data_IF_424639324754
#
_entry.id   IF_424639324754
#
_cell.length_a   1.000
_cell.length_b   1.000
_cell.length_c   1.000
_cell.angle_alpha   90.00
_cell.angle_beta   90.00
_cell.angle_gamma   90.00
#
_symmetry.space_group_name_H-M   'P 1'
#
loop_
_entity.id
_entity.type
_entity.pdbx_description
1 polymer ?
#
# COMPACT_ATOMS: atom_id res chain seq x y z
N UNK A 1 1.12 0.56 11.80
CA UNK A 1 1.35 0.86 12.98
C UNK A 1 1.55 2.58 12.54
N UNK A 2 1.12 3.15 13.10
CA UNK A 2 1.20 4.64 13.64
C UNK A 2 2.04 5.75 14.15
N UNK A 3 1.73 7.24 14.07
CA UNK A 3 2.61 8.14 14.99
C UNK A 3 1.33 7.96 15.80
N UNK A 4 1.63 8.34 17.42
CA UNK A 4 0.74 9.29 17.95
C UNK A 4 -0.31 10.26 17.13
N UNK A 5 -1.46 9.74 17.11
CA UNK A 5 -2.41 10.98 16.63
C UNK A 5 -2.67 11.09 14.80
N UNK A 6 -1.34 10.05 14.20
CA UNK A 6 -1.49 9.78 12.55
C UNK A 6 -2.35 9.00 12.04
N UNK A 7 -2.34 8.67 10.68
CA UNK A 7 -3.68 8.20 10.21
C UNK A 7 -3.49 6.62 10.84
N UNK A 8 -5.07 6.43 11.03
CA UNK A 8 -5.67 4.86 11.40
C UNK A 8 -4.94 4.77 13.34
N UNK A 9 -4.17 5.76 13.46
CA UNK A 9 -4.19 6.09 14.87
C UNK A 9 -5.43 6.15 15.38
N UNK A 10 -6.47 5.93 16.23
CA UNK A 10 -6.43 5.66 17.29
C UNK A 10 -7.67 4.47 17.27
N UNK A 11 -7.66 4.10 16.35
CA UNK A 11 -8.83 2.74 15.56
C UNK A 11 -8.12 1.65 15.40
N UNK A 12 -6.82 1.57 14.59
CA UNK A 12 -6.81 0.44 14.42
C UNK A 12 -5.11 0.14 14.16
N UNK A 13 -4.50 1.10 15.02
CA UNK A 13 -2.85 0.95 15.12
C UNK A 13 -2.23 0.97 16.03
N UNK A 14 -1.19 0.42 16.43
CA UNK A 14 -0.36 0.52 17.65
C UNK A 14 0.25 1.84 17.59
N UNK A 15 0.17 3.31 17.85
CA UNK A 15 1.12 3.96 17.79
C UNK A 15 2.60 3.88 18.60
N UNK A 16 3.71 4.89 17.83
CA UNK A 16 4.88 4.89 18.36
C UNK A 16 5.68 6.35 17.83
N UNK A 17 6.09 7.14 19.01
CA UNK A 17 6.60 7.96 18.95
C UNK A 17 8.08 8.36 18.60
N UNK A 18 8.85 7.31 18.66
CA UNK A 18 10.08 7.21 18.63
C UNK A 18 10.66 5.82 17.84
N UNK A 19 11.93 5.89 17.18
CA UNK A 19 12.51 4.42 16.83
C UNK A 19 12.47 3.06 17.81
N UNK A 20 12.61 3.35 19.07
CA UNK A 20 12.62 2.34 19.93
C UNK A 20 11.26 2.00 20.02
N UNK A 21 10.65 2.63 20.35
CA UNK A 21 8.84 2.10 20.56
C UNK A 21 8.34 1.77 19.01
N UNK A 22 8.90 2.01 18.23
CA UNK A 22 8.50 1.42 17.00
C UNK A 22 9.02 -0.20 16.83
N UNK A 23 10.26 -0.41 17.17
CA UNK A 23 10.59 -1.90 17.01
C UNK A 23 10.06 -2.42 18.33
N UNK A 24 9.63 -1.92 19.28
CA UNK A 24 8.96 -2.44 20.59
C UNK A 24 7.43 -2.67 20.24
N UNK A 25 6.97 -2.01 18.98
CA UNK A 25 5.86 -2.65 18.65
C UNK A 25 5.50 -3.85 17.75
N UNK A 26 7.03 -3.61 16.70
CA UNK A 26 7.06 -4.71 15.85
C UNK A 26 7.32 -5.94 16.37
N UNK A 27 8.10 -5.57 17.71
CA UNK A 27 8.14 -6.83 18.30
C UNK A 27 6.70 -7.54 18.98
N UNK A 28 6.25 -6.41 19.15
CA UNK A 28 4.82 -7.57 20.13
C UNK A 28 3.50 -8.04 18.95
N UNK A 29 3.78 -7.19 17.46
CA UNK A 29 3.19 -7.73 16.42
C UNK A 29 3.40 -9.23 16.26
N UNK A 30 4.72 -9.36 15.91
CA UNK A 30 5.67 -10.54 16.13
C UNK A 30 5.38 -11.83 16.62
N UNK A 31 5.51 -11.44 18.05
CA UNK A 31 4.83 -12.38 19.45
C UNK A 31 4.13 -12.54 19.03
N UNK A 32 2.17 -11.87 18.44
CA UNK A 32 1.30 -12.45 18.11
C UNK A 32 1.20 -13.03 16.88
N UNK A 33 2.11 -13.34 16.31
CA UNK A 33 1.97 -13.64 15.20
C UNK A 33 1.77 -13.60 13.84
N UNK A 34 2.16 -12.01 13.31
CA UNK A 34 1.36 -11.88 12.12
C UNK A 34 2.96 -11.90 11.08
N UNK A 35 2.64 -11.60 9.86
CA UNK A 35 3.13 -12.16 8.90
C UNK A 35 3.64 -11.03 7.43
N UNK A 36 2.85 -9.51 8.12
CA UNK A 36 3.24 -8.67 7.24
C UNK A 36 3.24 -7.69 8.50
N UNK A 37 3.69 -6.46 8.24
CA UNK A 37 3.59 -5.06 9.32
C UNK A 37 2.75 -4.27 8.42
N UNK A 38 2.39 -3.19 9.00
CA UNK A 38 1.58 -2.29 8.53
C UNK A 38 1.82 -0.71 9.02
N UNK A 39 2.43 -0.19 8.08
CA UNK A 39 2.59 1.64 8.76
C UNK A 39 1.78 2.60 7.67
N UNK A 40 1.59 3.44 8.38
CA UNK A 40 1.10 4.54 8.08
C UNK A 40 2.47 5.72 7.67
N UNK A 41 2.72 5.93 6.86
CA UNK A 41 4.08 6.95 6.49
C UNK A 41 3.15 8.34 5.97
N UNK A 42 1.96 8.44 5.59
CA UNK A 42 1.42 10.02 5.59
C UNK A 42 0.15 9.85 5.55
N UNK A 43 -0.57 10.86 5.84
CA UNK A 43 -2.18 11.26 6.17
C UNK A 43 -2.57 10.28 5.12
N UNK A 44 -3.81 10.21 5.78
CA UNK A 44 -4.83 9.70 4.91
C UNK A 44 -6.49 10.31 4.61
N UNK A 45 -7.01 9.87 3.67
CA UNK A 45 -8.21 10.69 3.17
C UNK A 45 -9.45 10.98 4.58
N UNK A 46 -9.32 9.21 4.48
CA UNK A 46 -10.91 8.96 5.42
C UNK A 46 -10.63 9.62 7.04
N UNK A 47 -9.97 9.70 7.25
CA UNK A 47 -9.39 10.42 9.14
C UNK A 47 -8.82 11.99 8.98
N UNK A 48 -8.75 12.56 7.73
CA UNK A 48 -8.45 13.95 7.99
C UNK A 48 -9.01 14.78 8.28
N UNK A 49 -8.65 15.55 8.97
CA UNK A 49 -9.28 16.83 9.81
C UNK A 49 -9.41 18.16 9.02
N UNK A 50 -8.03 18.33 8.32
CA UNK A 50 -7.49 19.65 7.31
C UNK A 50 -7.31 19.35 6.34
N UNK A 51 -7.68 19.79 5.02
CA UNK A 51 -7.33 20.02 3.66
C UNK A 51 -6.00 20.58 3.28
N UNK A 52 -5.58 19.09 2.88
CA UNK A 52 -3.88 18.52 2.40
C UNK A 52 -3.26 17.91 3.48
N UNK A 53 -4.15 17.28 4.68
CA UNK A 53 -3.68 16.33 5.37
C UNK A 53 -2.97 15.48 4.64
N UNK A 54 -3.79 14.68 3.58
CA UNK A 54 -3.54 13.45 3.11
C UNK A 54 -2.53 13.11 2.42
N UNK A 55 -1.55 12.55 2.40
CA UNK A 55 -0.61 12.56 1.31
C UNK A 55 0.69 13.51 2.42
N UNK A 56 0.58 14.43 3.31
CA UNK A 56 1.19 14.92 4.31
C UNK A 56 2.59 13.73 5.57
N UNK A 57 3.57 14.06 5.32
CA UNK A 57 4.58 12.74 5.35
C UNK A 57 4.21 13.03 6.99
N UNK A 58 4.16 11.44 7.90
CA UNK A 58 3.79 11.66 9.31
C UNK A 58 5.19 10.63 9.63
N UNK A 59 5.44 10.10 9.66
CA UNK A 59 6.45 8.86 10.07
C UNK A 59 7.58 9.24 9.72
N UNK A 60 9.21 9.54 10.23
CA UNK A 60 10.11 9.94 9.84
C UNK A 60 11.07 8.61 9.25
N UNK A 61 11.95 9.36 8.43
CA UNK A 61 12.92 7.75 7.89
C UNK A 61 13.17 6.73 8.94
N UNK A 62 13.90 7.78 9.80
CA UNK A 62 14.49 6.46 11.27
C UNK A 62 13.50 5.77 12.05
N UNK A 63 12.25 6.60 12.20
CA UNK A 63 10.99 5.15 12.87
C UNK A 63 10.64 4.20 11.48
N UNK A 64 10.49 4.36 10.40
CA UNK A 64 10.45 3.49 9.57
C UNK A 64 11.28 2.43 9.48
N UNK A 65 12.74 3.12 8.96
CA UNK A 65 13.69 2.25 9.18
C UNK A 65 13.97 1.50 10.22
N UNK A 66 13.39 1.80 11.75
CA UNK A 66 13.83 0.97 12.65
C UNK A 66 12.59 -0.38 12.58
N UNK A 67 11.51 0.25 12.19
CA UNK A 67 10.56 -1.13 11.66
C UNK A 67 10.76 -1.94 10.63
N UNK A 68 11.84 -1.54 9.52
CA UNK A 68 12.13 -2.44 8.39
C UNK A 68 13.17 -3.07 9.16
N UNK A 69 13.94 -2.81 9.93
CA UNK A 69 15.25 -3.61 10.16
C UNK A 69 14.55 -4.54 11.46
N UNK A 70 14.12 -4.26 12.07
CA UNK A 70 13.44 -5.28 12.65
C UNK A 70 12.42 -6.03 12.72
N UNK A 71 11.62 -6.13 11.79
CA UNK A 71 10.36 -6.90 10.55
C UNK A 71 11.37 -7.76 9.90
N UNK A 72 12.65 -7.23 9.13
CA UNK A 72 13.37 -7.97 8.42
C UNK A 72 14.18 -9.09 8.79
N UNK A 73 14.56 -8.80 10.31
CA UNK A 73 15.18 -9.69 11.37
C UNK A 73 14.46 -10.93 11.15
N UNK A 74 12.98 -11.05 10.69
CA UNK A 74 12.15 -12.43 10.61
C UNK A 74 11.94 -12.99 9.53
N UNK A 75 11.95 -11.75 8.29
CA UNK A 75 11.78 -12.72 7.23
C UNK A 75 10.59 -11.56 7.25
N UNK A 76 9.73 -11.16 8.04
CA UNK A 76 8.58 -10.63 7.58
C UNK A 76 8.64 -9.03 6.90
N UNK A 77 7.86 -9.00 5.80
CA UNK A 77 7.78 -8.06 5.19
C UNK A 77 7.14 -6.41 5.42
N UNK A 78 7.31 -5.02 5.44
CA UNK A 78 6.48 -4.42 5.68
C UNK A 78 6.17 -3.18 4.41
N UNK A 79 4.74 -2.97 5.02
CA UNK A 79 4.09 -2.27 3.55
C UNK A 79 3.33 -0.90 4.31
N UNK A 80 3.94 0.09 3.39
CA UNK A 80 3.24 1.78 3.71
C UNK A 80 2.03 2.27 3.19
N UNK A 81 1.15 2.33 3.95
CA UNK A 81 0.24 3.45 2.90
C UNK A 81 1.28 5.07 2.98
N UNK A 82 1.34 5.46 1.72
CA UNK A 82 1.81 6.36 1.52
C UNK A 82 1.07 6.92 -0.14
N UNK A 83 0.79 7.81 0.41
CA UNK A 83 0.08 9.04 -0.77
C UNK A 83 0.28 10.17 -1.42
N UNK A 84 1.69 10.22 -1.36
CA UNK A 84 2.40 11.15 -1.97
C UNK A 84 4.28 10.82 -1.94
N UNK A 85 4.53 12.11 -3.28
CA UNK A 85 5.95 11.25 -3.65
C UNK A 85 6.60 11.61 -2.95
N UNK A 86 7.02 12.37 -1.72
CA UNK A 86 7.89 12.85 -0.60
C UNK A 86 7.12 11.31 0.15
N UNK A 87 5.95 10.97 0.70
CA UNK A 87 5.78 9.91 1.22
C UNK A 87 6.33 8.67 0.80
N UNK A 88 6.11 8.63 -0.75
CA UNK A 88 7.01 7.38 -1.61
C UNK A 88 8.48 7.28 -0.77
N UNK A 89 9.15 8.06 -1.47
CA UNK A 89 10.39 8.57 -1.25
C UNK A 89 10.99 7.78 0.20
N UNK A 90 10.52 8.19 1.11
CA UNK A 90 10.60 8.14 2.87
C UNK A 90 10.37 6.80 2.83
N UNK A 91 9.23 6.19 2.64
CA UNK A 91 9.17 4.78 2.67
C UNK A 91 10.50 3.66 2.06
N UNK A 92 10.69 4.25 0.77
CA UNK A 92 11.66 3.45 0.02
C UNK A 92 12.85 3.63 1.20
N UNK A 93 13.34 4.75 1.07
CA UNK A 93 14.75 5.04 2.22
C UNK A 93 14.84 4.52 3.03
N UNK A 94 13.60 4.19 3.89
CA UNK A 94 13.61 3.18 5.08
C UNK A 94 13.39 1.86 4.78
N UNK A 95 13.25 1.81 3.20
CA UNK A 95 13.28 0.01 3.09
C UNK A 95 12.24 -0.96 3.08
N UNK A 96 10.84 -0.21 2.91
CA UNK A 96 9.95 -0.46 2.55
C UNK A 96 9.47 -1.23 1.39
N UNK A 97 9.27 -2.71 1.81
CA UNK A 97 8.82 -3.86 0.97
C UNK A 97 7.70 -3.45 0.29
N UNK A 98 6.69 -2.82 0.52
CA UNK A 98 5.21 -2.44 -0.54
C UNK A 98 4.63 -1.13 -0.25
N UNK A 99 4.11 -0.29 -1.11
CA UNK A 99 3.81 1.14 -0.87
C UNK A 99 2.22 0.56 -1.89
N UNK A 100 1.47 1.15 -0.72
CA UNK A 100 0.11 0.87 -0.94
C UNK A 100 -0.70 2.49 -1.00
N UNK A 101 -1.63 2.24 -2.47
CA UNK A 101 -1.50 3.62 -3.00
C UNK A 101 -0.50 3.98 -3.77
N UNK A 102 0.45 4.84 -3.52
CA UNK A 102 1.03 5.48 -4.05
C UNK A 102 1.05 7.00 -4.54
N UNK A 103 1.60 7.50 -5.52
CA UNK A 103 1.81 8.69 -6.39
C UNK A 103 2.25 8.84 -7.48
N UNK A 104 2.58 9.91 -8.30
CA UNK A 104 3.32 10.19 -9.25
C UNK A 104 4.73 10.16 -8.85
N UNK A 105 5.13 9.00 -10.10
CA UNK A 105 6.45 8.52 -9.92
C UNK A 105 7.23 9.57 -11.07
N UNK A 106 8.35 9.89 -10.23
CA UNK A 106 9.75 10.35 -11.31
C UNK A 106 10.92 8.78 -11.52
N UNK A 107 11.74 9.59 -12.42
CA UNK A 107 12.75 8.32 -12.88
C UNK A 107 13.58 7.69 -11.30
N UNK A 108 13.57 8.65 -10.46
CA UNK A 108 14.73 8.45 -9.28
C UNK A 108 13.68 7.77 -8.50
N UNK A 109 12.34 7.54 -8.44
CA UNK A 109 11.53 6.66 -7.39
C UNK A 109 11.02 5.93 -7.75
N UNK A 110 11.03 5.21 -9.41
CA UNK A 110 11.07 4.02 -10.42
C UNK A 110 12.40 3.45 -10.02
N UNK A 111 13.46 4.36 -10.14
CA UNK A 111 14.69 3.47 -9.51
C UNK A 111 14.89 2.73 -8.42
N UNK A 112 13.87 3.67 -7.58
CA UNK A 112 14.36 2.87 -6.23
C UNK A 112 13.04 2.04 -5.89
N UNK A 113 12.07 2.02 -6.52
CA UNK A 113 11.54 0.80 -6.59
C UNK A 113 12.14 -0.30 -7.25
N UNK A 114 12.89 -0.45 -8.13
CA UNK A 114 13.76 -1.42 -8.89
C UNK A 114 14.68 -2.04 -8.01
N UNK A 115 15.31 -0.85 -7.53
CA UNK A 115 16.51 -1.50 -6.78
C UNK A 115 16.45 -0.57 -5.64
N UNK A 116 16.13 -1.69 -4.27
CA UNK A 116 15.92 -1.33 -2.65
C UNK A 116 16.75 -2.44 -2.18
N UNK A 117 18.11 -1.56 -1.91
CA UNK A 117 18.92 -2.86 -0.73
C UNK A 117 18.54 -2.44 0.58
N UNK A 118 17.70 -1.91 1.14
CA UNK A 118 16.91 -2.00 2.49
C UNK A 118 16.07 -2.63 2.54
N UNK A 119 14.95 -2.66 1.50
CA UNK A 119 13.73 -3.65 1.51
C UNK A 119 14.31 -5.30 1.43
N UNK A 120 13.14 -6.25 2.20
CA UNK A 120 13.56 -7.23 2.54
C UNK A 120 14.30 -8.23 1.05
N UNK A 121 13.63 -7.81 0.02
CA UNK A 121 14.19 -8.41 -1.07
C UNK A 121 14.75 -8.02 -2.28
N UNK A 122 15.64 -6.78 -1.44
CA UNK A 122 16.53 -6.56 -2.43
C UNK A 122 15.38 -5.24 -3.49
N UNK A 123 13.98 -4.97 -3.67
CA UNK A 123 13.19 -3.93 -4.57
C UNK A 123 11.79 -4.00 -3.31
N UNK A 124 11.35 -3.00 -3.83
CA UNK A 124 9.78 -2.80 -3.56
C UNK A 124 9.22 -3.13 -4.68
N UNK A 125 7.64 -3.27 -4.14
CA UNK A 125 6.39 -3.23 -5.22
C UNK A 125 5.37 -2.07 -4.87
N UNK A 126 4.68 -1.81 -6.14
CA UNK A 126 3.30 -0.70 -5.49
C UNK A 126 2.01 -1.81 -5.43
N UNK A 127 1.22 -0.93 -4.79
CA UNK A 127 -0.43 -1.88 -4.51
C UNK A 127 -1.21 -0.65 -4.87
N UNK A 128 -1.96 -0.18 -5.92
CA UNK A 128 -2.35 1.13 -6.20
C UNK A 128 -3.72 1.01 -5.79
N UNK A 129 -4.43 0.44 -5.34
CA UNK A 129 -5.62 0.10 -4.34
C UNK A 129 -6.56 1.46 -4.91
N UNK A 130 -6.71 1.59 -6.59
CA UNK A 130 -7.64 2.53 -7.07
C UNK A 130 -9.08 2.03 -6.30
N UNK A 131 -9.44 0.90 -6.33
CA UNK A 131 -10.93 1.11 -5.66
C UNK A 131 -11.20 1.64 -4.45
N UNK A 132 -10.38 1.90 -3.70
CA UNK A 132 -10.77 2.73 -2.63
C UNK A 132 -10.61 4.10 -3.05
N UNK A 133 -9.70 4.81 -3.84
CA UNK A 133 -9.83 6.51 -3.85
C UNK A 133 -10.54 6.58 -5.04
N UNK A 134 -10.97 5.89 -6.60
CA UNK A 134 -11.62 6.64 -7.16
C UNK A 134 -13.24 6.38 -6.90
N UNK A 135 -13.93 5.85 -6.31
CA UNK A 135 -15.48 6.17 -5.83
C UNK A 135 -15.16 7.02 -5.05
N UNK A 136 -14.24 7.65 -4.40
CA UNK A 136 -14.57 9.00 -3.75
C UNK A 136 -14.74 9.99 -4.77
N UNK A 137 -13.84 10.19 -5.54
CA UNK A 137 -13.96 11.24 -6.44
C UNK A 137 -14.83 10.83 -7.45
N UNK A 138 -15.62 10.21 -8.38
CA UNK A 138 -16.74 9.69 -9.12
C UNK A 138 -17.43 10.24 -8.99
N UNK A 139 -18.11 9.19 -7.92
CA UNK A 139 -19.44 8.96 -7.04
C UNK A 139 -20.08 10.48 -6.41
N UNK A 140 -18.92 11.35 -5.84
CA UNK A 140 -19.85 12.62 -5.14
C UNK A 140 -20.40 12.29 -4.00
N UNK A 141 -20.53 13.39 -3.16
CA UNK A 141 -20.84 13.38 -1.55
C UNK A 141 -22.12 12.65 -1.41
N UNK A 142 -23.27 13.08 -1.96
CA UNK A 142 -24.61 12.54 -1.90
C UNK A 142 -24.09 10.89 -1.99
N UNK A 143 -23.73 10.30 -2.82
CA UNK A 143 -23.70 9.09 -2.70
C UNK A 143 -22.81 8.57 -1.65
N UNK A 144 -21.49 9.02 -1.73
CA UNK A 144 -20.38 8.53 -0.54
C UNK A 144 -20.52 8.61 0.84
N UNK A 145 -21.02 10.08 1.60
CA UNK A 145 -21.04 10.68 2.81
C UNK A 145 -20.23 11.39 3.25
N UNK A 146 -19.17 11.37 2.19
CA UNK A 146 -18.11 11.99 2.62
C UNK A 146 -17.81 13.72 2.98
N UNK A 147 -17.23 14.46 4.12
CA UNK A 147 -17.35 15.55 3.75
C UNK A 147 -16.21 16.20 3.21
N UNK A 148 -16.55 17.83 2.97
CA UNK A 148 -15.84 18.45 1.73
C UNK A 148 -14.24 18.21 2.30
N UNK A 149 -14.09 18.12 3.64
CA UNK A 149 -12.71 17.84 3.99
C UNK A 149 -12.08 16.40 3.47
N UNK A 150 -12.68 15.51 3.12
CA UNK A 150 -12.44 14.31 2.75
C UNK A 150 -12.67 14.44 1.57
N UNK A 151 -13.34 14.85 0.12
CA UNK A 151 -13.85 15.51 -0.77
C UNK A 151 -12.23 15.97 -1.49
N UNK A 152 -11.76 17.30 -0.55
CA UNK A 152 -10.78 18.04 -1.27
C UNK A 152 -9.57 17.17 -0.77
N UNK A 153 -9.50 16.23 0.17
CA UNK A 153 -7.74 15.64 -0.15
C UNK A 153 -8.39 14.09 -1.13
N UNK A 154 -9.88 13.83 -1.33
CA UNK A 154 -9.09 12.87 -1.81
C UNK A 154 -9.41 13.29 -3.30
N UNK A 155 -9.35 14.38 -3.91
CA UNK A 155 -8.81 15.08 -5.34
C UNK A 155 -7.00 15.39 -5.05
N UNK A 156 -6.80 15.86 -4.09
CA UNK A 156 -5.30 15.54 -4.07
C UNK A 156 -4.53 14.67 -4.54
N UNK A 157 -4.80 13.37 -3.83
CA UNK A 157 -4.08 12.44 -3.76
C UNK A 157 -4.63 11.31 -5.31
N UNK A 158 -5.80 11.28 -5.15
CA UNK A 158 -6.56 10.11 -6.25
C UNK A 158 -5.76 10.54 -7.69
N UNK A 159 -5.92 11.74 -7.86
CA UNK A 159 -4.89 11.81 -9.46
C UNK A 159 -3.73 11.02 -9.43
N UNK A 160 -2.73 11.61 -8.11
CA UNK A 160 -1.32 10.66 -8.52
C UNK A 160 -1.76 9.02 -8.11
N UNK A 161 -2.57 8.93 -7.71
CA UNK A 161 -2.32 7.19 -7.42
C UNK A 161 -2.59 6.59 -8.88
N UNK A 162 -3.51 6.90 -9.69
CA UNK A 162 -4.19 6.62 -11.26
C UNK A 162 -2.17 7.33 -12.15
N UNK A 163 -2.29 8.20 -11.81
CA UNK A 163 -0.41 8.76 -12.62
C UNK A 163 0.35 7.38 -12.53
N UNK A 164 0.75 7.11 -11.02
CA UNK A 164 1.91 6.46 -10.51
C UNK A 164 1.67 4.96 -11.05
N UNK A 165 0.44 4.35 -10.75
CA UNK A 165 -0.11 3.35 -10.82
C UNK A 165 0.13 2.74 -12.69
N UNK A 166 -0.36 3.75 -13.58
CA UNK A 166 0.28 3.71 -14.95
C UNK A 166 1.78 4.00 -15.28
N UNK A 167 1.93 4.46 -14.45
CA UNK A 167 3.75 4.97 -14.98
C UNK A 167 4.80 3.62 -13.91
N UNK A 168 4.37 3.13 -13.43
CA UNK A 168 4.73 2.04 -12.54
C UNK A 168 4.92 0.91 -13.63
N UNK A 169 3.54 0.82 -14.00
CA UNK A 169 3.14 -0.50 -15.49
C UNK A 169 3.98 -0.04 -16.46
N UNK A 170 3.92 1.46 -17.17
CA UNK A 170 4.85 1.50 -18.21
C UNK A 170 6.53 0.70 -17.64
N UNK A 171 6.74 1.47 -16.50
CA UNK A 171 8.37 1.05 -16.43
C UNK A 171 8.31 -0.12 -15.85
N UNK A 172 7.51 -1.17 -16.09
CA UNK A 172 8.01 -2.87 -15.70
C UNK A 172 8.16 -3.03 -14.24
N UNK A 173 7.39 -1.80 -13.62
CA UNK A 173 7.52 -2.11 -12.12
C UNK A 173 6.87 -3.45 -11.53
N UNK A 174 7.09 -4.02 -10.36
CA UNK A 174 6.48 -5.05 -10.01
C UNK A 174 5.37 -4.50 -8.64
N UNK A 175 3.50 -5.07 -9.37
CA UNK A 175 2.81 -4.14 -9.03
C UNK A 175 1.86 -5.21 -8.70
N UNK A 176 1.81 -5.19 -7.31
CA UNK A 176 0.41 -6.63 -7.20
C UNK A 176 -0.92 -6.10 -7.10
N UNK A 177 -2.04 -6.43 -6.16
CA UNK A 177 -3.36 -5.96 -6.37
C UNK A 177 -3.86 -5.98 -5.06
N UNK A 178 -4.39 -5.25 -4.52
CA UNK A 178 -5.04 -5.08 -3.01
C UNK A 178 -5.95 -4.04 -3.30
N UNK A 179 -7.11 -4.03 -2.42
CA UNK A 179 -8.69 -3.19 -2.82
C UNK A 179 -8.22 -2.61 -1.44
N UNK A 180 -7.66 -2.57 -0.48
CA UNK A 180 -8.06 -1.77 0.73
C UNK A 180 -9.50 -2.11 1.50
N UNK A 181 -9.77 -3.03 1.68
CA UNK A 181 -11.44 -3.98 1.63
C UNK A 181 -12.07 -3.59 3.24
N UNK A 182 -13.49 -2.94 3.61
CA UNK A 182 -13.65 -2.53 4.46
C UNK A 182 -13.73 -0.73 4.05
N UNK A 183 -13.00 0.04 3.35
CA UNK A 183 -13.67 1.17 2.84
C UNK A 183 -14.87 1.54 2.44
N UNK A 184 -15.49 2.49 2.39
CA UNK A 184 -16.87 3.08 1.89
C UNK A 184 -16.62 2.49 0.37
N UNK A 185 -17.62 1.57 -0.01
CA UNK A 185 -17.38 1.11 -1.88
C UNK A 185 -16.63 0.09 -2.07
N UNK A 186 -15.73 -0.38 -0.70
CA UNK A 186 -14.88 -1.90 -1.01
C UNK A 186 -15.40 -2.93 -0.29
N UNK A 187 -16.15 -3.34 -0.75
CA UNK A 187 -16.77 -4.54 -0.45
C UNK A 187 -15.70 -5.52 -0.64
N UNK A 188 -15.82 -6.40 0.25
CA UNK A 188 -14.46 -8.01 0.14
C UNK A 188 -15.10 -9.03 -0.97
N UNK A 189 -16.13 -8.70 -1.61
CA UNK A 189 -16.36 -9.75 -2.99
C UNK A 189 -15.87 -8.71 -4.15
N UNK A 190 -15.34 -7.99 -3.79
CA UNK A 190 -15.63 -7.14 -4.72
C UNK A 190 -13.72 -7.11 -5.35
N UNK A 191 -12.70 -7.81 -5.50
CA UNK A 191 -11.68 -7.72 -5.70
C UNK A 191 -11.45 -7.40 -7.14
N UNK A 192 -12.63 -8.12 -7.96
CA UNK A 192 -11.90 -7.78 -9.58
C UNK A 192 -12.58 -6.61 -10.18
N UNK A 193 -13.08 -5.47 -9.17
CA UNK A 193 -12.90 -4.25 -9.43
C UNK A 193 -12.17 -3.76 -9.60
N UNK A 194 -10.72 -4.16 -8.89
CA UNK A 194 -9.82 -3.39 -8.77
C UNK A 194 -8.67 -3.75 -10.50
N UNK A 195 -9.09 -5.18 -10.84
CA UNK A 195 -8.58 -5.77 -11.91
C UNK A 195 -9.41 -4.86 -12.90
N UNK A 196 -10.65 -4.23 -12.83
CA UNK A 196 -11.04 -3.49 -14.07
C UNK A 196 -10.72 -2.53 -13.79
N UNK A 197 -10.08 -1.43 -12.66
CA UNK A 197 -9.37 -0.50 -12.77
C UNK A 197 -8.08 -0.40 -13.11
N UNK A 198 -7.47 -1.43 -12.90
CA UNK A 198 -5.94 -1.32 -13.31
C UNK A 198 -6.26 -1.22 -15.35
N UNK A 199 -7.35 -1.84 -15.74
CA UNK A 199 -7.17 -1.86 -17.18
C UNK A 199 -7.40 -0.79 -17.61
N UNK A 200 -8.71 -0.25 -16.89
CA UNK A 200 -9.40 1.32 -17.25
C UNK A 200 -8.46 2.39 -17.35
N UNK A 201 -7.83 2.45 -16.41
CA UNK A 201 -7.14 3.52 -15.40
C UNK A 201 -5.22 3.79 -15.91
N UNK A 202 -4.96 2.37 -15.65
CA UNK A 202 -3.65 2.08 -15.39
C UNK A 202 -2.86 1.46 -16.79
N UNK A 203 -3.84 1.22 -17.51
CA UNK A 203 -3.00 0.88 -18.59
C UNK A 203 -2.63 -0.59 -18.84
N UNK A 204 -3.41 -1.54 -18.00
CA UNK A 204 -3.08 -2.93 -17.91
C UNK A 204 -4.00 -3.43 -19.12
N UNK A 205 -3.67 -4.69 -19.51
CA UNK A 205 -4.27 -5.45 -20.21
C UNK A 205 -5.03 -6.54 -19.46
N UNK A 206 -6.47 -7.24 -19.61
CA UNK A 206 -7.10 -8.08 -19.04
C UNK A 206 -5.99 -9.50 -18.29
N UNK A 207 -5.16 -9.50 -19.00
CA UNK A 207 -4.37 -10.55 -18.46
C UNK A 207 -2.82 -10.48 -17.69
N UNK A 208 -2.32 -8.98 -17.98
CA UNK A 208 -1.90 -8.48 -17.11
C UNK A 208 -2.26 -8.45 -15.58
N UNK A 209 -3.32 -7.80 -15.60
CA UNK A 209 -4.42 -7.45 -14.20
C UNK A 209 -4.76 -8.92 -13.84
N UNK A 210 -4.60 -9.98 -13.95
CA UNK A 210 -4.94 -11.66 -13.66
C UNK A 210 -3.68 -11.94 -13.15
N UNK A 211 -2.50 -11.54 -14.01
CA UNK A 211 -1.06 -12.46 -13.63
C UNK A 211 -0.40 -11.04 -12.35
N UNK A 212 -0.87 -9.94 -12.21
CA UNK A 212 -0.70 -9.20 -10.95
C UNK A 212 -1.12 -9.51 -9.95
N UNK A 213 -2.48 -10.36 -9.72
CA UNK A 213 -3.30 -10.44 -8.86
C UNK A 213 -2.97 -11.60 -8.26
N UNK A 214 -2.45 -12.71 -9.01
CA UNK A 214 -2.03 -14.35 -8.84
C UNK A 214 -0.52 -14.22 -8.75
N UNK A 215 0.10 -14.58 -9.55
CA UNK A 215 1.58 -14.74 -9.62
C UNK A 215 2.21 -13.76 -9.13
N UNK A 216 2.04 -12.22 -9.08
CA UNK A 216 2.90 -11.21 -8.62
C UNK A 216 2.38 -11.31 -7.33
N UNK A 217 1.31 -11.20 -7.11
CA UNK A 217 1.05 -11.31 -5.31
C UNK A 217 1.70 -12.35 -4.78
N UNK A 218 1.71 -13.68 -4.79
CA UNK A 218 2.54 -14.58 -4.91
C UNK A 218 4.01 -14.59 -4.81
N UNK A 219 4.40 -14.04 -5.70
CA UNK A 219 6.15 -13.24 -5.55
C UNK A 219 6.38 -12.33 -4.07
N UNK A 220 5.22 -11.07 -4.13
CA UNK A 220 5.25 -10.32 -3.41
C UNK A 220 4.95 -11.00 -1.63
N UNK A 221 3.98 -11.61 -1.36
CA UNK A 221 3.63 -12.75 -0.57
C UNK A 221 4.66 -13.77 -0.04
N UNK A 222 5.77 -14.35 -1.26
CA UNK A 222 6.49 -15.66 -0.57
C UNK A 222 7.65 -15.66 0.21
N UNK A 223 7.41 -14.85 1.38
CA UNK A 223 7.95 -14.99 2.77
C UNK A 223 6.58 -15.71 3.89
N UNK A 224 5.68 -15.80 2.74
CA UNK A 224 4.87 -16.42 3.30
C UNK A 224 4.75 -18.27 3.76
N UNK A 225 4.47 -18.97 4.03
CA UNK A 225 4.85 -20.32 3.93
C UNK A 225 3.54 -20.85 2.74
N UNK A 226 4.60 -20.91 1.61
CA UNK A 226 4.08 -21.55 0.23
C UNK A 226 2.49 -20.94 -0.33
N UNK A 227 2.86 -20.05 -1.45
CA UNK A 227 2.03 -19.23 -2.11
C UNK A 227 1.15 -20.55 -3.16
N UNK A 228 -0.02 -20.87 -3.07
CA UNK A 228 -0.15 -21.42 -4.57
C UNK A 228 -0.18 -21.25 -5.55
N UNK A 229 0.70 -21.60 -6.41
CA UNK A 229 0.97 -21.60 -7.65
C UNK A 229 0.52 -22.74 -8.42
N UNK A 230 -0.40 -22.49 -9.18
CA UNK A 230 -0.88 -23.11 -9.59
C UNK A 230 0.27 -23.81 -10.96
N UNK A 231 0.49 -25.16 -10.37
CA UNK A 231 0.66 -26.17 -11.46
C UNK A 231 0.03 -26.96 -11.97
N UNK A 232 -0.32 -27.42 -13.13
CA UNK A 232 -0.59 -27.89 -14.20
C UNK A 232 -0.87 -29.66 -13.43
N UNK A 233 -0.74 -30.00 -12.34
CA UNK A 233 -0.68 -31.11 -11.41
C UNK A 233 -1.63 -31.02 -10.23
N UNK A 234 -1.54 -29.35 -9.73
CA UNK A 234 -2.21 -29.27 -8.29
C UNK A 234 -3.76 -29.96 -8.39
N UNK A 235 -4.44 -30.21 -7.66
CA UNK A 235 -6.02 -30.32 -7.76
C UNK A 235 -6.60 -29.12 -7.33
N UNK A 236 -7.79 -28.29 -8.19
CA UNK A 236 -8.27 -27.11 -8.43
C UNK A 236 -8.52 -26.37 -6.98
N UNK A 237 -7.85 -25.74 -6.13
CA UNK A 237 -8.45 -24.83 -5.07
C UNK A 237 -9.25 -23.81 -5.21
N UNK A 238 -10.35 -23.16 -5.79
CA UNK A 238 -10.89 -22.00 -6.32
C UNK A 238 -10.91 -21.73 -4.63
N UNK A 239 -9.91 -20.53 -4.58
CA UNK A 239 -10.36 -19.23 -3.60
C UNK A 239 -11.60 -18.82 -3.97
N UNK A 240 -12.63 -18.89 -3.57
CA UNK A 240 -13.80 -18.25 -3.62
C UNK A 240 -13.75 -16.60 -2.47
#
# INVERSE_FOLDING_TARGET
MAIPEGHGAPLIALTSGTPEEARTAVAQNLKAGVNAIKIAATGGVTDAQEIGEAGSPQMSVEQMRAICDEAHQYGVIVGAHAQSPEGVRRSLLAGVDTIEHGSVLDDELIGMFRHNPNALRGYSALVPTLSAGLPLTLLGQDATGITDIQLENSKNVVGGMVSGARQAHEAGLMIGVGTDTGMTFVPQYATWRELELLVAYAGFSPAEALHAVTAVNASILASMPRPVLWKSANPLICLC
#
